data_IF_785782449942
#
_entry.id   IF_785782449942
#
_cell.length_a   1.000
_cell.length_b   1.000
_cell.length_c   1.000
_cell.angle_alpha   90.00
_cell.angle_beta   90.00
_cell.angle_gamma   90.00
#
_symmetry.space_group_name_H-M   'P 1'
#
loop_
_entity.id
_entity.type
_entity.pdbx_description
1 polymer ?
#
# COMPACT_ATOMS: atom_id res chain seq x y z
N UNK A 1 34.24 -12.77 -21.33
CA UNK A 1 33.43 -12.68 -22.64
C UNK A 1 32.68 -11.88 -21.84
N UNK A 2 32.53 -10.71 -22.54
CA UNK A 2 31.15 -9.74 -22.50
C UNK A 2 30.11 -10.23 -23.67
N UNK A 3 29.26 -10.23 -23.33
CA UNK A 3 28.33 -10.43 -24.22
C UNK A 3 28.01 -9.40 -25.30
N UNK A 4 27.91 -9.64 -26.46
CA UNK A 4 27.89 -8.65 -27.56
C UNK A 4 26.28 -7.56 -26.58
N UNK A 5 26.65 -6.48 -26.46
CA UNK A 5 25.04 -5.66 -26.28
C UNK A 5 24.35 -5.99 -27.31
N UNK A 6 23.33 -6.67 -27.56
CA UNK A 6 22.31 -6.80 -28.79
C UNK A 6 21.65 -5.40 -28.39
N UNK A 7 21.41 -4.77 -29.99
CA UNK A 7 20.54 -3.06 -29.96
C UNK A 7 19.02 -3.98 -29.84
N UNK A 8 17.99 -3.36 -29.65
CA UNK A 8 16.69 -3.20 -29.38
C UNK A 8 16.49 -4.57 -28.38
N UNK A 9 16.74 -5.09 -27.93
CA UNK A 9 16.69 -6.61 -26.47
C UNK A 9 16.24 -5.42 -25.34
N UNK A 10 15.16 -6.24 -25.35
CA UNK A 10 14.56 -5.37 -23.97
C UNK A 10 14.87 -6.68 -22.97
N UNK A 11 15.05 -5.94 -21.65
CA UNK A 11 14.95 -6.25 -20.06
C UNK A 11 14.63 -5.63 -19.10
N UNK A 12 14.89 -6.61 -18.32
CA UNK A 12 14.03 -5.74 -16.83
C UNK A 12 14.10 -6.25 -16.11
N UNK A 13 13.49 -5.90 -14.68
CA UNK A 13 14.18 -6.43 -13.29
C UNK A 13 12.87 -6.36 -12.13
N UNK A 14 12.33 -7.56 -11.77
CA UNK A 14 11.36 -7.62 -10.65
C UNK A 14 11.90 -7.21 -9.36
N UNK A 15 11.11 -6.50 -8.57
CA UNK A 15 11.39 -6.63 -7.50
C UNK A 15 10.22 -6.84 -5.97
N UNK A 16 10.12 -7.19 -5.17
CA UNK A 16 8.71 -7.72 -4.20
C UNK A 16 9.18 -6.69 -3.13
N UNK A 17 8.10 -6.07 -3.10
CA UNK A 17 8.08 -4.62 -2.00
C UNK A 17 7.45 -5.61 -0.23
N UNK A 18 5.98 -6.14 -0.85
CA UNK A 18 5.39 -7.43 -0.18
C UNK A 18 4.98 -8.44 -0.76
N UNK A 19 4.22 -8.78 0.05
CA UNK A 19 4.23 -10.08 -0.63
C UNK A 19 2.73 -9.94 -2.05
N UNK A 20 2.28 -8.85 -2.07
CA UNK A 20 1.48 -8.60 -2.89
C UNK A 20 1.86 -7.28 -3.63
N UNK A 21 2.90 -6.68 -3.10
CA UNK A 21 3.26 -4.86 -3.74
C UNK A 21 4.70 -5.56 -4.74
N UNK A 22 4.86 -4.84 -5.62
CA UNK A 22 5.99 -5.44 -6.70
C UNK A 22 6.54 -3.77 -7.28
N UNK A 23 7.67 -3.90 -7.14
CA UNK A 23 8.57 -2.64 -8.20
C UNK A 23 9.40 -3.24 -8.89
N UNK A 24 9.72 -2.79 -9.78
CA UNK A 24 10.85 -2.99 -11.10
C UNK A 24 11.15 -1.66 -12.20
N UNK A 25 11.85 -2.58 -12.90
CA UNK A 25 12.08 -1.46 -14.53
C UNK A 25 12.17 -2.63 -15.68
N UNK A 26 11.70 -1.97 -16.55
CA UNK A 26 11.55 -2.37 -18.06
C UNK A 26 12.66 -1.37 -18.96
N UNK A 27 13.42 -2.00 -19.76
CA UNK A 27 14.05 -1.22 -21.04
C UNK A 27 14.62 -1.72 -22.13
N UNK A 28 14.42 -0.57 -23.30
CA UNK A 28 15.46 -1.44 -24.25
C UNK A 28 16.74 -1.28 -24.65
N UNK A 29 17.65 -1.51 -24.76
CA UNK A 29 18.80 -1.39 -25.41
C UNK A 29 19.12 -0.29 -26.82
N UNK A 30 19.17 0.87 -26.06
CA UNK A 30 19.55 1.88 -27.21
C UNK A 30 18.06 2.36 -27.42
N UNK A 31 17.44 2.55 -26.91
CA UNK A 31 16.32 3.48 -27.10
C UNK A 31 15.62 4.06 -25.86
N UNK A 32 15.12 5.00 -25.84
CA UNK A 32 14.33 5.57 -24.59
C UNK A 32 12.42 5.50 -24.50
N UNK A 33 12.21 5.05 -25.59
CA UNK A 33 11.10 4.22 -25.55
C UNK A 33 10.23 3.99 -24.29
N UNK A 34 9.11 4.41 -23.63
CA UNK A 34 8.60 3.55 -22.74
C UNK A 34 8.26 2.27 -23.03
N UNK A 35 8.39 1.00 -21.98
CA UNK A 35 8.42 0.13 -22.11
C UNK A 35 7.00 -0.54 -21.23
N UNK A 36 5.99 -1.21 -22.36
CA UNK A 36 4.33 -1.83 -21.53
C UNK A 36 5.03 -3.06 -20.93
N UNK A 37 4.28 -3.72 -20.03
CA UNK A 37 4.53 -4.59 -19.31
C UNK A 37 2.80 -5.13 -19.16
N UNK A 38 3.29 -6.42 -19.63
CA UNK A 38 1.94 -7.32 -18.98
C UNK A 38 1.91 -8.69 -17.97
N UNK A 39 0.98 -8.34 -17.08
CA UNK A 39 0.66 -8.61 -15.61
C UNK A 39 0.04 -9.81 -15.78
N UNK A 40 0.73 -11.31 -15.72
CA UNK A 40 -0.03 -12.27 -15.90
C UNK A 40 -0.30 -13.20 -14.46
N UNK A 41 -1.86 -13.58 -14.09
CA UNK A 41 -1.77 -14.17 -13.38
C UNK A 41 -2.58 -15.76 -13.22
N UNK A 42 -1.25 -16.58 -12.91
CA UNK A 42 -1.36 -18.30 -14.02
C UNK A 42 -1.75 -18.40 -15.44
N UNK A 43 -1.29 -17.34 -16.09
CA UNK A 43 -0.73 -17.57 -17.15
C UNK A 43 -2.02 -16.60 -18.28
N UNK A 44 -2.65 -15.75 -17.32
CA UNK A 44 -3.73 -15.50 -17.52
C UNK A 44 -3.85 -13.80 -17.44
N UNK A 45 -3.55 -13.30 -18.49
CA UNK A 45 -3.58 -11.78 -18.72
C UNK A 45 -4.31 -10.82 -17.85
N UNK A 46 -4.06 -10.52 -16.89
CA UNK A 46 -4.94 -9.75 -16.02
C UNK A 46 -4.89 -7.93 -15.76
N UNK A 47 -3.63 -7.71 -16.53
CA UNK A 47 -3.06 -5.96 -16.59
C UNK A 47 -2.27 -6.17 -17.37
N UNK A 48 -1.99 -4.32 -17.97
CA UNK A 48 -0.60 -3.89 -18.78
C UNK A 48 -0.27 -2.74 -18.60
N UNK A 49 1.28 -2.70 -17.70
CA UNK A 49 1.69 -1.59 -17.54
C UNK A 49 2.50 -0.75 -17.76
N UNK A 50 3.09 0.42 -17.72
CA UNK A 50 3.93 1.03 -18.12
C UNK A 50 4.89 1.65 -17.21
N UNK A 51 6.47 1.58 -17.33
CA UNK A 51 7.22 1.58 -17.19
C UNK A 51 8.21 2.87 -17.39
N UNK A 52 7.33 4.42 -16.74
CA UNK A 52 7.69 5.27 -17.03
C UNK A 52 7.50 6.06 -15.41
N UNK A 53 7.91 5.13 -14.61
CA UNK A 53 7.92 6.00 -13.02
C UNK A 53 9.58 5.67 -12.81
N UNK A 54 10.24 7.45 -12.00
CA UNK A 54 10.95 7.66 -11.39
C UNK A 54 10.56 6.78 -9.98
N UNK A 55 11.95 5.79 -9.86
CA UNK A 55 12.27 5.25 -8.17
C UNK A 55 12.98 5.46 -7.82
N UNK A 56 13.21 6.32 -6.59
CA UNK A 56 14.77 6.25 -6.36
C UNK A 56 15.13 4.96 -6.01
N UNK A 57 14.96 4.23 -4.93
CA UNK A 57 15.33 2.59 -5.00
C UNK A 57 15.75 1.94 -6.01
N UNK A 58 15.43 2.28 -7.37
CA UNK A 58 15.66 1.02 -8.46
C UNK A 58 16.61 2.37 -9.16
N UNK A 59 16.39 3.75 -9.27
CA UNK A 59 17.62 4.03 -10.10
C UNK A 59 18.57 3.81 -9.39
N UNK A 60 18.90 4.33 -7.82
CA UNK A 60 20.50 3.84 -7.33
C UNK A 60 20.91 2.41 -7.12
N UNK A 61 19.93 1.56 -7.41
CA UNK A 61 20.96 0.47 -7.83
C UNK A 61 20.86 0.08 -9.81
N UNK A 62 20.46 0.50 -10.72
CA UNK A 62 20.40 0.06 -11.86
C UNK A 62 20.49 1.50 -12.81
N UNK A 63 20.41 2.55 -12.57
CA UNK A 63 20.43 3.80 -13.09
C UNK A 63 19.80 3.84 -14.45
N UNK A 64 18.50 3.89 -14.03
CA UNK A 64 17.51 3.68 -14.99
C UNK A 64 16.45 4.40 -15.62
N UNK A 65 16.65 5.83 -14.72
CA UNK A 65 15.91 7.22 -14.36
C UNK A 65 14.31 7.23 -14.61
N UNK A 66 13.71 7.51 -15.33
CA UNK A 66 11.97 6.79 -15.13
C UNK A 66 11.79 5.79 -16.45
N UNK A 67 12.29 4.90 -16.13
CA UNK A 67 12.02 3.62 -16.06
C UNK A 67 11.63 2.25 -15.88
N UNK A 68 10.97 3.16 -14.40
CA UNK A 68 10.86 1.78 -13.20
C UNK A 68 9.19 1.74 -13.65
N UNK A 69 8.36 1.17 -12.71
CA UNK A 69 7.08 0.97 -12.10
C UNK A 69 6.81 0.34 -10.67
N UNK A 70 5.41 0.52 -10.30
CA UNK A 70 4.74 -0.05 -9.40
C UNK A 70 3.61 -0.86 -10.13
N UNK A 71 3.75 -1.80 -9.15
CA UNK A 71 2.31 -2.98 -9.04
C UNK A 71 1.57 -3.24 -7.97
N UNK A 72 0.34 -2.66 -7.61
CA UNK A 72 0.16 -3.37 -6.59
C UNK A 72 -1.00 -4.62 -7.22
N UNK A 73 -0.86 -5.92 -6.53
CA UNK A 73 -2.01 -6.55 -6.79
C UNK A 73 -4.09 -6.61 -6.24
N UNK A 74 -4.20 -6.32 -7.36
CA UNK A 74 -6.19 -5.97 -7.01
C UNK A 74 -6.69 -6.98 -6.17
N UNK A 75 -7.13 -6.47 -5.67
CA UNK A 75 -7.30 -7.21 -3.86
C UNK A 75 -8.51 -8.30 -4.33
N UNK A 76 -8.94 -8.19 -5.43
CA UNK A 76 -9.78 -9.69 -6.12
C UNK A 76 -9.13 -10.99 -6.03
N UNK A 77 -8.15 -10.56 -6.12
CA UNK A 77 -6.98 -11.77 -6.60
C UNK A 77 -6.17 -12.27 -5.07
N UNK A 78 -6.13 -11.56 -4.12
CA UNK A 78 -5.71 -11.71 -2.50
C UNK A 78 -6.24 -13.31 -2.29
N UNK A 79 -5.78 -13.73 -1.66
CA UNK A 79 -6.29 -14.91 -0.87
C UNK A 79 -6.24 -16.95 -1.50
N UNK A 80 -5.96 -16.93 -2.77
CA UNK A 80 -5.29 -17.51 -3.61
C UNK A 80 -4.19 -17.83 -3.69
N UNK A 81 -3.43 -19.55 -3.64
CA UNK A 81 -2.17 -19.72 -4.03
C UNK A 81 -2.15 -19.21 -5.36
N UNK A 82 -1.76 -18.81 -6.01
CA UNK A 82 -1.37 -18.47 -7.45
C UNK A 82 -0.21 -17.40 -7.84
N UNK A 83 0.43 -17.92 -9.63
CA UNK A 83 2.04 -17.33 -10.08
C UNK A 83 1.28 -16.29 -10.70
N UNK A 84 2.28 -15.44 -10.32
CA UNK A 84 2.41 -13.74 -11.05
C UNK A 84 3.46 -13.92 -11.90
N UNK A 85 3.35 -13.38 -12.87
CA UNK A 85 4.18 -12.86 -13.94
C UNK A 85 4.21 -11.79 -14.23
N UNK A 86 5.45 -10.82 -15.00
CA UNK A 86 5.78 -9.93 -15.33
C UNK A 86 6.58 -10.09 -16.56
N UNK A 87 5.69 -9.57 -17.58
CA UNK A 87 6.52 -9.70 -19.33
C UNK A 87 6.96 -8.66 -20.18
N UNK A 88 7.57 -8.11 -20.86
CA UNK A 88 7.80 -7.30 -21.55
C UNK A 88 6.39 -7.38 -22.64
N UNK A 89 5.72 -6.47 -22.76
CA UNK A 89 4.50 -6.53 -23.86
C UNK A 89 5.25 -6.74 -25.58
N UNK A 90 6.31 -6.09 -25.67
CA UNK A 90 6.92 -6.30 -27.16
C UNK A 90 7.37 -7.13 -27.65
N UNK A 91 8.23 -7.62 -26.48
CA UNK A 91 9.06 -9.07 -26.64
C UNK A 91 8.69 -10.48 -26.24
N UNK A 92 7.62 -10.57 -24.76
CA UNK A 92 7.43 -11.38 -24.59
C UNK A 92 7.92 -12.32 -23.22
N UNK A 93 9.62 -11.34 -23.38
CA UNK A 93 10.15 -11.41 -22.41
C UNK A 93 10.06 -11.53 -20.59
N UNK A 94 10.14 -12.73 -20.43
CA UNK A 94 10.08 -12.46 -19.13
C UNK A 94 10.78 -11.35 -18.14
N UNK A 95 10.58 -10.57 -17.22
CA UNK A 95 11.36 -9.90 -16.57
C UNK A 95 12.28 -10.79 -15.39
N UNK A 96 13.47 -10.38 -14.93
CA UNK A 96 14.50 -11.38 -14.06
C UNK A 96 13.79 -11.42 -12.63
N UNK A 97 13.57 -12.44 -11.84
CA UNK A 97 12.97 -12.32 -10.80
C UNK A 97 11.42 -13.10 -10.92
N UNK A 98 10.73 -12.86 -12.36
CA UNK A 98 9.43 -13.59 -12.44
C UNK A 98 9.68 -14.49 -12.73
N UNK A 99 8.31 -15.68 -12.62
CA UNK A 99 7.49 -15.47 -11.91
C UNK A 99 7.47 -15.42 -10.65
N UNK A 100 6.42 -14.58 -9.56
CA UNK A 100 6.40 -14.79 -8.48
C UNK A 100 5.21 -16.08 -7.75
N UNK A 101 5.35 -16.42 -7.03
CA UNK A 101 4.19 -17.41 -5.97
C UNK A 101 3.61 -16.06 -5.13
N UNK A 102 2.18 -15.94 -5.36
CA UNK A 102 1.55 -15.36 -4.23
C UNK A 102 1.25 -16.53 -2.97
N UNK A 103 1.48 -15.51 -1.91
CA UNK A 103 1.26 -16.34 -1.09
C UNK A 103 -0.94 -16.89 -0.47
N UNK A 104 -1.21 -17.52 0.07
CA UNK A 104 -2.66 -17.96 0.79
C UNK A 104 -2.73 -17.72 1.87
N UNK A 105 -4.45 -17.73 2.04
CA UNK A 105 -4.94 -17.81 3.14
C UNK A 105 -4.42 -18.73 4.56
N UNK A 106 -3.69 -19.60 4.15
CA UNK A 106 -3.17 -19.98 5.23
C UNK A 106 -1.41 -20.11 5.37
N UNK A 107 -0.95 -18.58 5.01
CA UNK A 107 0.52 -18.67 4.81
C UNK A 107 0.20 -17.76 6.08
N UNK A 108 1.21 -17.95 7.55
CA UNK A 108 1.70 -16.98 9.00
C UNK A 108 1.59 -15.79 8.40
N UNK A 109 1.81 -15.43 7.29
CA UNK A 109 2.11 -14.15 7.49
C UNK A 109 1.25 -13.47 6.39
N UNK A 110 -0.12 -14.11 6.27
CA UNK A 110 -1.46 -13.92 5.14
C UNK A 110 -2.27 -12.35 5.75
N UNK A 111 -2.40 -12.71 6.81
CA UNK A 111 -3.31 -11.27 7.44
C UNK A 111 -2.35 -10.44 7.66
N UNK A 112 -1.80 -9.89 8.00
CA UNK A 112 -0.15 -8.70 7.95
C UNK A 112 -0.63 -8.23 6.52
N UNK A 113 0.33 -9.26 5.55
CA UNK A 113 0.42 -8.85 4.54
C UNK A 113 -0.83 -8.24 3.70
N UNK A 114 -2.13 -8.84 4.01
CA UNK A 114 -3.24 -8.19 3.46
C UNK A 114 -3.41 -6.90 3.85
N UNK A 115 -3.01 -6.85 5.41
CA UNK A 115 -3.55 -5.39 6.19
C UNK A 115 -2.19 -4.32 5.60
N UNK A 116 -1.36 -4.89 5.32
CA UNK A 116 -0.76 -3.84 4.63
C UNK A 116 -0.47 -3.48 3.23
N UNK A 117 -1.56 -4.07 2.69
CA UNK A 117 -1.77 -3.96 1.10
C UNK A 117 -2.93 -3.24 1.05
N UNK A 118 -4.04 -3.29 2.01
CA UNK A 118 -5.10 -2.14 2.16
C UNK A 118 -4.36 -0.86 2.58
N UNK A 119 -3.36 -0.83 3.22
CA UNK A 119 -2.80 0.48 3.10
C UNK A 119 -2.70 1.35 1.87
N UNK A 120 -2.33 0.62 1.03
CA UNK A 120 -1.44 0.95 -0.41
C UNK A 120 -2.84 1.25 -1.41
N UNK A 121 -3.51 1.08 -0.67
CA UNK A 121 -5.39 0.85 -1.75
C UNK A 121 -5.82 2.50 -1.73
N UNK A 122 -6.13 2.89 -2.46
CA UNK A 122 -6.63 4.46 -2.50
C UNK A 122 -8.20 4.13 -1.54
N UNK A 123 -8.20 5.55 -0.89
CA UNK A 123 -9.83 5.27 0.05
C UNK A 123 -10.55 5.19 -0.83
N UNK A 124 -12.08 4.66 -0.50
CA UNK A 124 -13.34 4.56 -1.69
C UNK A 124 -14.14 5.72 -1.21
N UNK A 125 -14.85 5.51 -2.34
CA UNK A 125 -15.75 7.74 -2.07
C UNK A 125 -16.22 7.29 -0.73
N UNK A 126 -16.81 6.20 -0.59
CA UNK A 126 -17.32 6.49 1.09
C UNK A 126 -16.95 6.46 1.94
N UNK A 127 -15.36 6.17 2.61
CA UNK A 127 -14.21 6.48 3.32
C UNK A 127 -13.97 7.97 2.83
N UNK A 128 -13.63 8.21 1.59
CA UNK A 128 -13.77 9.91 1.68
C UNK A 128 -14.71 10.62 2.05
N UNK A 129 -15.91 10.34 1.93
CA UNK A 129 -16.91 10.99 2.20
C UNK A 129 -17.35 11.14 3.92
N UNK A 130 -17.00 10.04 4.25
CA UNK A 130 -16.99 9.91 6.31
C UNK A 130 -15.86 10.33 6.11
N UNK A 131 -14.78 11.13 5.92
CA UNK A 131 -13.60 11.91 6.41
C UNK A 131 -13.70 13.51 6.83
N UNK A 132 -13.54 13.67 7.68
CA UNK A 132 -13.96 15.16 8.65
C UNK A 132 -12.52 15.65 8.78
N UNK A 133 -12.00 16.83 8.19
CA UNK A 133 -10.95 17.74 8.62
C UNK A 133 -11.51 18.47 9.71
N UNK A 134 -9.89 18.45 10.19
CA UNK A 134 -10.01 19.13 11.61
C UNK A 134 -10.73 18.10 12.76
N UNK A 135 -10.85 17.02 12.71
CA UNK A 135 -11.48 15.56 13.70
C UNK A 135 -10.17 15.27 14.46
N UNK A 136 -10.08 14.87 15.54
CA UNK A 136 -8.84 14.37 16.20
C UNK A 136 -9.79 12.77 17.07
N UNK A 137 -9.46 11.78 16.58
CA UNK A 137 -10.42 10.61 17.38
C UNK A 137 -9.18 9.67 18.54
N UNK A 138 -9.51 9.78 19.22
CA UNK A 138 -8.91 8.68 20.08
C UNK A 138 -9.75 7.37 20.78
N UNK A 139 -8.96 6.62 21.36
CA UNK A 139 -9.70 5.28 21.94
C UNK A 139 -10.19 5.47 23.26
N UNK A 140 -11.61 5.74 23.59
CA UNK A 140 -12.19 5.53 25.02
C UNK A 140 -12.46 4.36 24.89
N UNK A 141 -11.24 3.21 25.15
CA UNK A 141 -11.23 2.06 26.17
C UNK A 141 -11.74 2.03 27.83
N UNK A 142 -11.99 0.53 28.36
CA UNK A 142 -11.93 1.13 29.87
C UNK A 142 -10.82 1.40 30.54
N UNK A 143 -9.72 0.63 29.92
CA UNK A 143 -8.23 0.58 30.69
C UNK A 143 -7.98 2.55 30.13
N UNK A 144 -8.49 2.97 29.53
CA UNK A 144 -8.03 4.29 28.92
C UNK A 144 -9.06 5.18 29.69
N UNK A 145 -9.66 4.60 30.09
CA UNK A 145 -11.23 5.29 31.06
C UNK A 145 -10.31 5.77 32.01
N UNK A 146 -9.85 4.60 33.06
CA UNK A 146 -9.92 4.73 34.38
C UNK A 146 -8.12 5.09 34.25
N UNK A 147 -7.51 5.46 33.32
CA UNK A 147 -6.40 5.93 33.38
C UNK A 147 -6.28 7.61 33.68
N UNK A 148 -6.14 8.37 34.74
CA UNK A 148 -6.39 9.83 34.65
C UNK A 148 -5.27 10.51 34.53
N UNK A 149 -3.94 9.72 33.90
CA UNK A 149 -3.08 10.72 33.23
C UNK A 149 -3.80 10.77 31.79
N UNK A 150 -4.14 9.35 31.24
CA UNK A 150 -4.60 9.99 29.64
C UNK A 150 -5.91 10.14 29.66
N UNK A 151 -6.63 10.50 30.47
CA UNK A 151 -7.92 11.49 30.60
C UNK A 151 -7.32 13.43 30.44
N UNK A 152 -6.33 13.43 31.49
CA UNK A 152 -5.85 14.59 31.58
C UNK A 152 -5.70 14.82 30.40
N UNK A 153 -4.53 13.84 29.59
CA UNK A 153 -4.01 14.96 28.40
C UNK A 153 -4.61 15.21 27.40
N UNK A 154 -5.72 13.86 27.24
CA UNK A 154 -6.78 14.40 26.42
C UNK A 154 -7.66 15.22 26.45
N UNK A 155 -7.91 15.75 28.19
CA UNK A 155 -8.65 17.25 28.06
C UNK A 155 -7.50 18.37 27.67
N UNK A 156 -6.26 18.08 28.29
CA UNK A 156 -5.21 19.13 27.82
C UNK A 156 -5.19 19.37 26.39
N UNK A 157 -5.46 18.49 25.39
CA UNK A 157 -5.19 18.51 24.04
C UNK A 157 -6.56 19.27 23.20
N UNK A 158 -8.01 19.29 24.12
CA UNK A 158 -9.00 19.26 23.72
C UNK A 158 -8.59 20.96 23.98
N UNK A 159 -8.20 21.45 24.98
CA UNK A 159 -8.20 22.90 25.19
C UNK A 159 -7.14 23.43 24.88
N UNK A 160 -5.92 23.22 24.08
CA UNK A 160 -5.07 23.70 23.22
C UNK A 160 -5.41 23.40 21.88
N UNK A 161 -6.46 22.87 21.65
CA UNK A 161 -7.09 23.24 20.01
C UNK A 161 -8.49 22.70 20.17
N UNK A 162 -9.29 23.87 20.39
CA UNK A 162 -10.48 24.31 20.64
C UNK A 162 -10.97 23.97 19.18
N UNK A 163 -10.58 24.45 18.02
CA UNK A 163 -11.24 24.30 16.59
C UNK A 163 -10.75 23.04 16.15
N UNK A 164 -10.83 21.73 17.07
CA UNK A 164 -10.90 20.52 16.16
C UNK A 164 -11.83 20.02 17.13
N UNK A 165 -12.89 18.68 16.32
CA UNK A 165 -13.70 18.22 16.88
C UNK A 165 -13.13 16.93 17.26
N UNK A 166 -13.39 16.15 18.87
CA UNK A 166 -12.83 15.38 18.95
C UNK A 166 -13.82 14.09 19.07
N UNK A 167 -13.65 12.82 19.06
CA UNK A 167 -14.02 11.70 18.65
C UNK A 167 -13.92 10.85 18.87
N UNK A 168 -14.52 10.09 20.58
CA UNK A 168 -14.30 8.83 20.98
C UNK A 168 -14.80 8.07 20.26
N UNK A 169 -13.85 6.62 20.40
CA UNK A 169 -13.92 5.33 19.06
C UNK A 169 -14.39 4.56 20.71
N UNK A 170 -15.28 4.45 20.88
CA UNK A 170 -15.45 2.71 21.76
C UNK A 170 -15.93 1.68 21.41
N UNK A 171 -15.61 0.61 22.15
CA UNK A 171 -16.48 -0.27 21.55
C UNK A 171 -17.63 -0.70 22.36
N UNK A 172 -17.99 -0.74 23.58
CA UNK A 172 -19.04 -1.00 24.63
C UNK A 172 -19.87 0.53 24.70
N UNK A 173 -21.40 0.53 24.30
CA UNK A 173 -21.82 1.27 24.56
C UNK A 173 -22.07 2.32 26.19
N UNK A 174 -22.27 0.99 26.76
CA UNK A 174 -22.16 0.95 28.54
C UNK A 174 -20.78 2.25 28.41
N UNK A 175 -19.75 2.74 27.78
CA UNK A 175 -18.70 3.47 28.13
C UNK A 175 -19.32 5.10 27.71
N UNK A 176 -20.51 5.18 27.27
CA UNK A 176 -20.66 6.56 26.29
C UNK A 176 -20.79 7.36 28.15
N UNK A 177 -21.61 7.08 28.43
CA UNK A 177 -22.06 7.52 30.28
C UNK A 177 -20.89 8.03 30.69
N UNK A 178 -19.72 7.34 31.18
CA UNK A 178 -18.24 7.78 31.26
C UNK A 178 -17.60 8.60 30.44
N UNK A 179 -17.55 8.37 29.10
CA UNK A 179 -17.28 9.68 28.51
C UNK A 179 -17.15 10.93 28.40
N UNK A 180 -19.08 10.86 28.39
CA UNK A 180 -19.72 12.28 28.80
C UNK A 180 -19.45 12.60 29.79
N UNK A 181 -19.69 11.88 31.27
CA UNK A 181 -18.63 12.77 32.23
C UNK A 181 -16.69 12.76 32.59
N UNK A 182 -16.30 12.09 31.97
CA UNK A 182 -14.88 12.63 31.96
C UNK A 182 -14.47 13.53 30.60
N UNK A 183 -15.32 13.84 29.62
CA UNK A 183 -14.62 14.62 28.36
C UNK A 183 -16.26 15.69 28.43
N UNK A 184 -17.44 15.60 29.02
CA UNK A 184 -18.44 16.46 28.40
C UNK A 184 -18.35 18.03 28.63
N UNK A 185 -17.61 18.33 29.67
CA UNK A 185 -17.20 19.57 29.79
C UNK A 185 -16.75 20.38 28.45
N UNK A 186 -15.75 19.49 27.65
CA UNK A 186 -15.14 20.47 26.88
C UNK A 186 -15.71 19.75 25.33
N UNK A 187 -17.11 19.00 25.73
CA UNK A 187 -17.41 19.12 24.25
C UNK A 187 -18.85 20.47 23.81
N UNK A 188 -17.86 20.79 23.03
CA UNK A 188 -18.90 21.74 21.96
C UNK A 188 -19.73 20.98 21.18
#
# INVERSE_FOLDING_TARGET
>A
MTSPIQPNKTYGVLHTESFFSFLGFAKKVGSDEIQKIDVFLDDKLIDTIEANEFIQKIDDMYDVESKAFTYNLPTQYIGKKAIISFKNHDSGEELLNSPYTLINKNHEDFNEAKFLHSLSEPLSEELKNMYKPNSIGFLATKENLEDDEFVEYINQIMNDFPAYKFVALYIDKNSIKEIKNKFGKNSN
#
